data_IF_879470921702
#
_entry.id   IF_879470921702
#
_cell.length_a   1.000
_cell.length_b   1.000
_cell.length_c   1.000
_cell.angle_alpha   90.00
_cell.angle_beta   90.00
_cell.angle_gamma   90.00
#
_symmetry.space_group_name_H-M   'P 1'
#
loop_
_entity.id
_entity.type
_entity.pdbx_description
1 polymer ?
#
# COMPACT_ATOMS: atom_id res chain seq x y z
N UNK A 1 13.37 -12.46 8.56
CA UNK A 1 13.07 -11.34 9.85
C UNK A 1 13.39 -9.95 9.28
N UNK A 2 13.00 -8.97 9.24
CA UNK A 2 13.10 -7.31 8.34
C UNK A 2 13.06 -6.60 9.82
N UNK A 3 12.81 -7.07 11.18
CA UNK A 3 12.54 -5.87 12.04
C UNK A 3 13.41 -4.85 12.30
N UNK A 4 14.59 -4.52 11.69
CA UNK A 4 15.46 -3.82 12.08
C UNK A 4 15.38 -2.74 11.02
N UNK A 5 14.79 -2.91 9.73
CA UNK A 5 14.82 -2.44 8.53
C UNK A 5 13.84 -1.45 8.66
N UNK A 6 14.19 -0.08 8.10
CA UNK A 6 13.54 1.52 8.20
C UNK A 6 13.09 1.95 7.11
N UNK A 7 13.13 1.16 5.82
CA UNK A 7 13.39 1.76 4.66
C UNK A 7 13.13 0.58 3.44
N UNK A 8 11.88 0.39 2.71
CA UNK A 8 11.62 -0.87 1.97
C UNK A 8 11.35 -0.18 0.50
N UNK A 9 12.00 0.77 0.37
CA UNK A 9 11.64 1.14 -1.14
C UNK A 9 12.47 1.11 -2.01
N UNK A 10 11.17 0.57 -3.41
CA UNK A 10 11.28 0.00 -4.24
C UNK A 10 11.37 -1.54 -4.41
N UNK A 11 11.44 -2.08 -3.01
CA UNK A 11 11.73 -3.38 -2.36
C UNK A 11 11.49 -4.56 -3.83
N UNK A 12 10.28 -4.79 -4.48
CA UNK A 12 9.72 -5.54 -5.29
C UNK A 12 8.81 -4.56 -6.70
N UNK A 13 9.95 -3.39 -6.90
CA UNK A 13 9.47 -2.62 -8.10
C UNK A 13 9.84 -3.82 -9.09
N UNK A 14 8.79 -3.24 -9.95
CA UNK A 14 8.85 -3.93 -11.22
C UNK A 14 8.80 -5.96 -11.30
N UNK A 15 8.80 -6.42 -9.96
CA UNK A 15 8.75 -7.81 -9.57
C UNK A 15 7.63 -8.70 -10.03
N UNK A 16 7.28 -8.57 -11.30
CA UNK A 16 6.21 -9.01 -12.47
C UNK A 16 5.73 -9.74 -11.70
N UNK A 17 6.76 -10.90 -11.40
CA UNK A 17 6.43 -12.55 -10.73
C UNK A 17 5.96 -12.57 -9.40
N UNK A 18 6.17 -11.46 -8.42
CA UNK A 18 6.14 -12.00 -7.06
C UNK A 18 5.51 -11.61 -6.21
N UNK A 19 5.09 -13.29 -5.62
CA UNK A 19 3.27 -13.49 -4.65
C UNK A 19 3.74 -14.11 -3.60
N UNK A 20 5.31 -14.21 -3.24
CA UNK A 20 5.67 -14.82 -2.07
C UNK A 20 5.05 -14.63 -0.84
N UNK A 21 4.90 -15.59 0.25
CA UNK A 21 4.12 -15.52 1.83
C UNK A 21 5.37 -14.36 2.43
N UNK A 22 4.94 -13.06 3.08
CA UNK A 22 5.72 -12.65 3.82
C UNK A 22 4.35 -11.51 4.99
N UNK A 23 3.46 -12.46 4.80
CA UNK A 23 2.63 -11.78 6.18
C UNK A 23 3.53 -12.28 7.31
N UNK A 24 4.25 -13.20 7.76
CA UNK A 24 5.29 -13.51 9.00
C UNK A 24 5.92 -11.89 8.93
N UNK A 25 6.53 -10.80 7.92
CA UNK A 25 7.28 -10.07 8.15
C UNK A 25 6.71 -9.19 9.60
N UNK A 26 7.88 -8.41 10.21
CA UNK A 26 7.91 -7.09 10.81
C UNK A 26 8.08 -6.50 10.68
N UNK A 27 7.30 -5.45 10.16
CA UNK A 27 8.14 -4.38 9.91
C UNK A 27 7.41 -3.07 10.71
N UNK A 28 7.27 -3.24 11.78
CA UNK A 28 6.84 -1.96 12.66
C UNK A 28 7.82 -1.14 13.00
N UNK A 29 9.41 -1.17 12.20
CA UNK A 29 10.25 -0.28 12.43
C UNK A 29 10.19 0.40 10.95
N UNK A 30 9.55 0.02 10.23
CA UNK A 30 9.58 0.73 8.80
C UNK A 30 8.96 2.09 8.39
N UNK A 31 9.53 3.07 8.13
CA UNK A 31 8.76 4.05 8.04
C UNK A 31 8.78 5.00 6.45
N UNK A 32 9.46 4.02 5.45
CA UNK A 32 8.93 4.47 3.77
C UNK A 32 8.59 2.91 3.43
N UNK A 33 7.51 2.66 2.77
CA UNK A 33 7.25 1.97 1.81
C UNK A 33 6.90 2.34 0.60
N UNK A 34 7.43 3.14 0.53
CA UNK A 34 7.39 4.14 -1.11
C UNK A 34 7.63 3.11 -1.99
N UNK A 35 6.64 3.15 -3.19
CA UNK A 35 7.22 2.27 -4.12
C UNK A 35 6.57 0.37 -4.30
N UNK A 36 7.05 0.11 -2.61
CA UNK A 36 7.23 -1.10 -2.71
C UNK A 36 6.69 -1.90 -3.48
N UNK A 37 5.72 -2.15 -3.83
CA UNK A 37 5.07 -3.50 -5.16
C UNK A 37 4.68 -2.57 -6.36
N UNK A 38 5.39 -1.72 -6.64
CA UNK A 38 5.26 -0.68 -7.94
C UNK A 38 5.19 -1.49 -9.04
N UNK A 39 4.76 -2.07 -9.83
CA UNK A 39 4.94 -2.76 -10.96
C UNK A 39 4.50 -4.44 -10.91
N UNK A 40 4.70 -4.81 -9.64
CA UNK A 40 4.63 -5.84 -8.82
C UNK A 40 3.12 -6.65 -9.58
N UNK A 41 3.19 -7.42 -10.79
CA UNK A 41 1.35 -7.48 -11.48
C UNK A 41 0.62 -8.28 -11.09
N UNK A 42 1.64 -9.55 -10.32
CA UNK A 42 1.15 -10.95 -9.90
C UNK A 42 1.05 -10.64 -8.43
N UNK A 43 1.36 -9.33 -7.53
CA UNK A 43 0.93 -9.62 -5.71
C UNK A 43 -0.17 -9.39 -5.73
N UNK A 44 -0.33 -10.55 -4.28
CA UNK A 44 -2.24 -10.61 -4.10
C UNK A 44 -2.06 -10.99 -2.39
N UNK A 45 -0.78 -10.96 -1.73
CA UNK A 45 -0.84 -11.98 -0.39
C UNK A 45 -0.94 -11.46 0.24
N UNK A 46 -1.51 -11.73 1.51
CA UNK A 46 -2.25 -10.94 3.00
C UNK A 46 -1.07 -10.11 3.74
N UNK A 47 -1.21 -8.75 3.88
CA UNK A 47 -0.39 -7.92 4.30
C UNK A 47 -1.77 -7.64 5.53
N UNK A 48 -2.71 -8.07 5.94
CA UNK A 48 -3.54 -6.98 6.70
C UNK A 48 -2.75 -7.12 8.17
N UNK A 49 -1.84 -8.00 8.76
CA UNK A 49 -1.18 -8.13 10.23
C UNK A 49 -0.41 -7.27 9.97
N UNK A 50 0.37 -6.43 9.00
CA UNK A 50 1.45 -5.46 9.30
C UNK A 50 0.98 -4.36 9.75
N UNK A 51 1.85 -3.86 10.69
CA UNK A 51 1.76 -2.49 11.40
C UNK A 51 2.61 -1.66 10.40
N UNK A 52 1.51 -0.28 10.16
CA UNK A 52 1.91 0.49 9.26
C UNK A 52 2.36 2.17 10.54
N UNK A 53 2.07 1.97 11.72
CA UNK A 53 1.63 3.09 12.87
C UNK A 53 3.18 4.09 12.22
N UNK A 54 4.48 3.24 12.52
CA UNK A 54 5.55 4.24 11.61
C UNK A 54 5.80 5.04 10.42
N UNK A 55 4.94 4.30 9.39
CA UNK A 55 5.00 4.40 8.35
C UNK A 55 4.27 5.94 7.54
N UNK A 56 5.25 6.98 7.21
CA UNK A 56 4.56 7.93 6.58
C UNK A 56 4.51 8.46 5.58
N UNK A 57 5.76 7.59 4.51
CA UNK A 57 5.42 7.33 2.94
C UNK A 57 5.17 5.92 2.44
N UNK A 58 4.01 6.41 1.66
CA UNK A 58 3.31 4.99 0.68
C UNK A 58 3.16 5.43 -0.63
N UNK A 59 3.72 6.27 -0.92
CA UNK A 59 3.53 6.73 -2.62
C UNK A 59 4.28 5.75 -3.05
N UNK A 60 3.14 5.49 -4.40
CA UNK A 60 3.17 4.41 -5.65
C UNK A 60 2.94 2.66 -5.24
N UNK A 61 2.91 2.83 -3.43
CA UNK A 61 3.17 1.37 -3.08
C UNK A 61 2.59 0.11 -3.75
N UNK A 62 1.60 0.36 -4.67
CA UNK A 62 0.31 -0.66 -5.06
C UNK A 62 0.20 -0.12 -6.56
N UNK A 63 1.02 0.72 -7.01
CA UNK A 63 0.92 1.62 -8.32
C UNK A 63 1.21 0.29 -9.39
N UNK A 64 0.37 0.15 -10.34
CA UNK A 64 0.06 -0.82 -11.34
C UNK A 64 -0.18 -2.29 -10.43
N UNK A 65 -0.03 -2.52 -9.19
CA UNK A 65 -0.48 -3.74 -8.83
C UNK A 65 -1.54 -4.83 -9.14
N UNK A 66 -1.70 -4.71 -10.50
CA UNK A 66 -2.89 -5.53 -11.28
C UNK A 66 -3.94 -5.57 -10.94
N UNK A 67 -3.88 -7.31 -9.60
CA UNK A 67 -4.42 -8.13 -9.20
C UNK A 67 -4.61 -8.01 -7.42
N UNK A 68 -4.11 -7.10 -7.06
CA UNK A 68 -3.99 -7.07 -5.60
C UNK A 68 -5.52 -6.25 -4.92
N UNK A 69 -5.94 -7.18 -4.35
CA UNK A 69 -7.38 -6.83 -3.28
C UNK A 69 -7.81 -7.35 -1.98
N UNK A 70 -6.45 -7.82 -1.85
CA UNK A 70 -6.53 -7.95 -0.24
C UNK A 70 -6.67 -7.16 0.72
N UNK A 71 -7.94 -7.14 1.94
CA UNK A 71 -8.10 -6.35 2.72
C UNK A 71 -7.43 -5.31 4.00
N UNK A 72 -7.20 -4.41 3.59
CA UNK A 72 -6.19 -3.50 4.15
C UNK A 72 -7.22 -2.60 5.13
N UNK A 73 -8.07 -2.76 5.56
CA UNK A 73 -9.28 -1.75 6.33
C UNK A 73 -8.96 -1.58 7.17
N UNK A 74 -7.58 -2.94 8.25
CA UNK A 74 -7.37 -2.17 9.45
C UNK A 74 -6.07 -1.57 9.66
N UNK A 75 -5.35 -1.24 8.60
CA UNK A 75 -3.68 -0.89 8.55
C UNK A 75 -4.18 0.83 9.39
N UNK A 76 -3.71 1.23 10.61
CA UNK A 76 -3.06 2.07 10.83
C UNK A 76 -2.50 3.28 9.87
N UNK A 77 -2.56 4.45 9.13
CA UNK A 77 -2.53 5.58 8.31
C UNK A 77 -2.39 7.04 9.20
N UNK A 78 -2.46 6.95 10.10
CA UNK A 78 -3.09 8.31 10.85
C UNK A 78 -1.08 9.17 10.56
N UNK A 79 -0.44 8.50 10.69
CA UNK A 79 1.26 8.62 10.60
C UNK A 79 1.43 9.17 8.83
N UNK A 80 0.39 8.64 7.84
CA UNK A 80 0.80 8.38 6.68
C UNK A 80 0.77 10.63 6.23
N UNK A 81 1.59 10.58 5.40
CA UNK A 81 1.99 11.83 4.55
C UNK A 81 1.97 12.12 3.60
N UNK A 82 2.20 10.96 2.72
CA UNK A 82 2.49 10.78 1.21
C UNK A 82 1.58 9.63 0.50
N UNK A 83 0.74 9.64 0.09
CA UNK A 83 -0.42 8.63 -0.89
C UNK A 83 -0.20 8.90 -1.92
N UNK A 84 0.55 9.32 -2.87
CA UNK A 84 0.71 10.08 -4.12
C UNK A 84 0.76 8.51 -5.10
N UNK A 85 0.06 8.37 -5.88
CA UNK A 85 -0.58 6.99 -6.95
C UNK A 85 -0.97 5.89 -5.73
N UNK A 86 -1.19 5.64 -5.21
CA UNK A 86 -0.79 4.68 -3.89
C UNK A 86 -1.71 3.49 -4.81
N UNK A 87 -2.50 3.59 -5.20
CA UNK A 87 -3.23 2.42 -6.43
C UNK A 87 -3.75 3.04 -7.65
N UNK A 88 -2.25 3.64 -8.21
CA UNK A 88 -2.52 3.92 -9.71
C UNK A 88 -2.60 2.77 -10.56
N UNK A 89 -3.54 2.58 -11.23
CA UNK A 89 -3.73 1.39 -11.89
C UNK A 89 -3.75 -0.03 -11.82
N UNK A 90 -3.99 0.22 -9.93
CA UNK A 90 -4.34 -1.06 -9.46
C UNK A 90 -6.05 -1.71 -9.82
N UNK A 91 -5.73 -2.58 -11.10
CA UNK A 91 -7.16 -2.51 -11.57
C UNK A 91 -7.96 -3.43 -10.41
N UNK A 92 -7.61 -4.37 -9.68
CA UNK A 92 -8.40 -5.36 -9.56
C UNK A 92 -8.91 -4.89 -8.06
N UNK A 93 -8.19 -3.67 -7.54
CA UNK A 93 -8.28 -2.94 -6.07
C UNK A 93 -9.50 -2.46 -6.06
N UNK A 94 -10.49 -2.73 -5.00
CA UNK A 94 -11.91 -2.81 -4.45
C UNK A 94 -12.34 -2.89 -2.94
N UNK A 95 -11.24 -2.14 -2.33
CA UNK A 95 -11.26 -2.65 -0.77
C UNK A 95 -12.06 -1.06 0.14
N UNK A 96 -12.42 -1.38 1.23
CA UNK A 96 -13.16 -0.91 1.82
C UNK A 96 -12.11 0.12 2.70
N UNK A 97 -11.71 1.29 1.97
CA UNK A 97 -11.03 2.41 3.43
C UNK A 97 -11.31 3.38 4.02
N UNK A 98 -12.78 3.45 4.27
CA UNK A 98 -13.20 4.64 4.81
C UNK A 98 -13.14 4.63 6.11
N UNK A 99 -12.46 3.68 6.59
CA UNK A 99 -11.81 3.47 8.46
C UNK A 99 -10.66 4.60 8.28
N UNK A 100 -10.09 4.69 7.41
CA UNK A 100 -8.39 5.36 7.20
C UNK A 100 -8.65 6.80 8.19
N UNK A 101 -7.96 7.19 8.76
CA UNK A 101 -7.25 8.33 9.09
C UNK A 101 -6.50 9.02 8.36
N UNK A 102 -6.85 9.75 7.28
CA UNK A 102 -6.22 10.27 6.26
C UNK A 102 -5.74 11.71 6.73
N UNK A 103 -6.17 12.54 7.98
CA UNK A 103 -6.00 13.68 8.41
C UNK A 103 -4.24 14.17 8.36
N UNK A 104 -3.69 13.57 8.20
CA UNK A 104 -2.23 13.65 8.12
C UNK A 104 -1.46 13.73 6.79
N UNK A 105 -2.62 13.25 5.90
CA UNK A 105 -1.99 13.08 4.34
C UNK A 105 -2.01 14.04 3.86
N UNK A 106 -0.73 14.56 3.15
CA UNK A 106 -0.33 15.90 2.36
C UNK A 106 -0.24 15.84 0.96
N UNK A 107 0.02 14.83 0.35
CA UNK A 107 0.08 14.03 -1.11
C UNK A 107 -1.42 12.81 -1.51
N UNK A 108 -2.29 12.82 -2.59
CA UNK A 108 -3.30 12.28 -2.19
C UNK A 108 -3.62 11.83 -3.72
N UNK A 109 -2.57 12.91 -4.48
CA UNK A 109 -2.31 13.54 -5.77
C UNK A 109 -3.20 12.09 -6.85
N UNK A 110 -4.34 11.78 -7.45
CA UNK A 110 -4.19 10.42 -8.18
C UNK A 110 -4.33 8.96 -7.73
N UNK A 111 -4.56 9.34 -6.24
CA UNK A 111 -4.39 7.45 -5.70
C UNK A 111 -4.96 6.19 -6.42
N UNK A 112 -6.58 7.06 -6.56
CA UNK A 112 -6.84 5.61 -7.97
C UNK A 112 -7.17 6.57 -9.30
N UNK A 113 -6.35 6.58 -9.75
CA UNK A 113 -5.52 7.15 -10.94
C UNK A 113 -6.01 5.66 -12.20
N UNK A 114 -6.89 5.52 -13.12
CA UNK A 114 -7.42 4.11 -13.49
C UNK A 114 -6.88 3.17 -12.28
N UNK A 115 -7.62 2.81 -11.64
CA UNK A 115 -8.29 2.07 -11.05
C UNK A 115 -9.62 1.66 -10.98
N UNK A 116 -9.71 1.09 -11.88
CA UNK A 116 -10.91 0.74 -12.84
C UNK A 116 -11.67 -0.19 -11.84
N UNK A 117 -11.85 -0.92 -10.99
CA UNK A 117 -12.62 -1.94 -9.95
C UNK A 117 -12.79 -1.37 -8.71
N UNK A 118 -12.23 0.06 -8.50
CA UNK A 118 -12.24 0.74 -7.19
C UNK A 118 -13.24 1.90 -7.24
N UNK A 119 -14.76 1.35 -6.45
CA UNK A 119 -15.83 2.15 -6.41
C UNK A 119 -16.19 2.53 -4.91
N UNK A 120 -15.45 2.72 -3.97
CA UNK A 120 -15.74 2.74 -2.72
C UNK A 120 -16.10 3.89 -2.04
N UNK A 121 -16.69 4.36 -1.29
CA UNK A 121 -16.74 5.25 -0.14
C UNK A 121 -15.12 5.86 0.56
N UNK A 122 -15.07 7.49 -0.11
CA UNK A 122 -13.54 7.91 0.13
C UNK A 122 -14.10 8.71 0.88
N UNK A 123 -15.30 9.45 1.46
CA UNK A 123 -15.40 10.86 2.14
C UNK A 123 -14.86 10.27 3.55
N UNK A 124 -14.18 10.92 3.61
CA UNK A 124 -13.68 10.96 5.53
C UNK A 124 -14.45 12.35 5.85
#
# INVERSE_FOLDING_TARGET
DVSSVTDMTDMFTDALTFNKDISSWDVSSVTSMKAMFTGASAFNQNISSWDFSSVNDMARMFSETKVFNQSISSWDVSSVTDMYYMFREANAFNQNIASWDVSSVRRMDSMFFQANAFNQDVSS
#
